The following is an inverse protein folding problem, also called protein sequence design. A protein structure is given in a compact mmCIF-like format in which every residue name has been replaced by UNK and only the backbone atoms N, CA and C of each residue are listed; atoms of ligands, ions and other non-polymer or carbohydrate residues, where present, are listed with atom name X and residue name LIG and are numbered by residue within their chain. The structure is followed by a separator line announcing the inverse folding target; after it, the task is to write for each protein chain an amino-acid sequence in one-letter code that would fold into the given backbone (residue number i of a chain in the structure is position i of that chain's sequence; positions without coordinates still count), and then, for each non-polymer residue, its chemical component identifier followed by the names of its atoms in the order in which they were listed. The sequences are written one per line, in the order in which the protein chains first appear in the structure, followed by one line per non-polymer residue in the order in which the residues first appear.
data_IF_655277113536
#
_entry.id   IF_655277113536
#
_cell.length_a   1.000
_cell.length_b   1.000
_cell.length_c   1.000
_cell.angle_alpha   90.00
_cell.angle_beta   90.00
_cell.angle_gamma   90.00
#
_symmetry.space_group_name_H-M   'P 1'
#
loop_
_entity.id
_entity.type
_entity.pdbx_description
1 polymer ?
#
# COMPACT_ATOMS: atom_id res chain seq x y z
N UNK A 1 -2.25 12.11 68.93
CA UNK A 1 -1.84 13.42 67.72
C UNK A 1 -2.68 13.78 66.38
N UNK A 2 -3.00 14.98 66.42
CA UNK A 2 -4.37 15.16 65.33
C UNK A 2 -3.11 15.26 64.18
N UNK A 3 -3.13 15.34 63.06
CA UNK A 3 -2.46 15.25 61.61
C UNK A 3 -3.47 16.47 61.13
N UNK A 4 -2.94 17.85 60.55
CA UNK A 4 -3.45 18.64 60.49
C UNK A 4 -3.88 18.58 58.74
N UNK A 5 -5.27 18.87 58.29
CA UNK A 5 -5.95 18.60 57.25
C UNK A 5 -5.24 19.29 56.30
N UNK A 6 -4.35 19.88 55.98
CA UNK A 6 -3.33 20.73 55.27
C UNK A 6 -2.58 19.94 54.37
N UNK A 7 -2.15 18.20 54.62
CA UNK A 7 -1.24 17.62 54.37
C UNK A 7 -1.78 16.66 53.70
N UNK A 8 -3.00 16.53 53.92
CA UNK A 8 -4.06 15.42 52.74
C UNK A 8 -4.27 16.27 51.36
N UNK A 9 -4.32 17.56 51.74
CA UNK A 9 -4.54 18.04 50.18
C UNK A 9 -3.37 18.37 49.38
N UNK A 10 -2.35 17.59 49.64
CA UNK A 10 -0.79 17.82 48.89
C UNK A 10 -0.70 16.28 48.28
N UNK A 11 -1.16 15.31 48.56
CA UNK A 11 -1.10 13.85 48.12
C UNK A 11 -1.72 13.62 46.50
N UNK A 12 -3.02 14.21 46.94
CA UNK A 12 -4.17 14.12 45.52
C UNK A 12 -3.62 15.19 44.72
N UNK A 13 -2.84 15.80 43.97
CA UNK A 13 -2.64 16.43 43.37
C UNK A 13 -1.25 16.30 42.46
N UNK A 14 -0.66 15.08 42.58
CA UNK A 14 0.38 14.96 42.04
C UNK A 14 0.52 13.55 41.05
N UNK A 15 -0.80 12.99 41.23
CA UNK A 15 -1.26 11.58 40.12
C UNK A 15 -1.48 11.72 38.81
N UNK A 16 -1.60 13.16 38.41
CA UNK A 16 -2.49 12.94 37.10
C UNK A 16 -1.24 13.55 35.88
N UNK A 17 -0.28 13.50 36.18
CA UNK A 17 0.63 14.17 35.21
C UNK A 17 1.96 12.77 33.79
N UNK A 18 1.26 11.24 34.10
CA UNK A 18 1.79 10.05 34.08
C UNK A 18 1.11 9.51 32.82
N UNK A 19 0.09 9.94 31.91
CA UNK A 19 -0.59 9.55 30.52
C UNK A 19 -0.43 10.54 29.38
N UNK A 20 1.24 10.36 29.74
CA UNK A 20 1.84 10.61 27.98
C UNK A 20 1.76 9.10 27.00
N UNK A 21 0.54 9.29 26.29
CA UNK A 21 0.06 8.74 25.72
C UNK A 21 1.18 8.31 24.18
N UNK A 22 2.05 7.24 24.98
CA UNK A 22 3.00 6.44 23.28
C UNK A 22 2.02 6.27 22.46
N UNK A 23 1.23 7.05 21.48
CA UNK A 23 0.91 7.13 20.46
C UNK A 23 2.48 6.38 19.50
N UNK A 24 2.84 4.78 19.86
CA UNK A 24 3.42 3.92 18.97
C UNK A 24 2.63 4.40 17.68
N UNK A 25 3.06 5.28 16.70
CA UNK A 25 3.34 4.52 15.12
C UNK A 25 3.85 3.23 14.74
N UNK A 26 3.07 1.78 15.71
CA UNK A 26 3.52 0.89 14.80
C UNK A 26 3.47 0.63 13.23
N UNK A 27 4.99 0.70 13.07
CA UNK A 27 5.69 0.82 12.19
C UNK A 27 5.75 -0.91 11.31
N UNK A 28 4.19 -1.25 11.25
CA UNK A 28 3.58 -2.47 10.86
C UNK A 28 4.08 -2.24 9.19
N UNK A 29 4.63 -3.14 8.67
CA UNK A 29 4.59 -2.44 6.93
C UNK A 29 3.36 -3.00 6.23
N UNK A 30 2.13 -2.35 6.25
CA UNK A 30 1.13 -2.95 5.86
C UNK A 30 1.71 -3.70 4.33
N UNK A 31 0.99 -5.36 4.15
CA UNK A 31 1.31 -6.16 3.19
C UNK A 31 0.79 -5.64 2.01
N UNK A 32 -0.65 -5.32 2.37
CA UNK A 32 -1.27 -4.30 1.11
C UNK A 32 -1.42 -2.84 1.21
N UNK A 33 -0.97 -2.34 0.46
CA UNK A 33 -1.06 -1.21 0.40
C UNK A 33 -2.44 -0.76 -0.48
N UNK A 34 -3.18 0.06 0.30
CA UNK A 34 -4.40 0.89 -0.41
C UNK A 34 -4.65 2.41 -0.98
N UNK A 35 -4.51 3.22 -1.24
CA UNK A 35 -4.60 4.28 -1.69
C UNK A 35 -6.39 4.57 -2.62
N UNK A 36 -7.15 5.63 -1.27
CA UNK A 36 -8.56 5.98 -2.20
C UNK A 36 -8.33 7.34 -3.10
N UNK A 37 -9.11 6.35 -4.57
CA UNK A 37 -8.76 7.41 -5.38
C UNK A 37 -9.94 8.70 -5.54
N UNK A 38 -10.03 9.69 -6.26
CA UNK A 38 -10.80 11.00 -6.28
C UNK A 38 -11.48 10.81 -8.03
N UNK A 39 -10.99 9.75 -8.46
CA UNK A 39 -11.35 9.11 -10.06
C UNK A 39 -12.60 8.21 -10.36
N UNK A 40 -13.06 7.48 -11.11
CA UNK A 40 -13.82 6.41 -11.17
C UNK A 40 -12.45 5.43 -11.41
N UNK A 41 -12.75 4.45 -11.37
CA UNK A 41 -12.09 3.07 -11.85
C UNK A 41 -10.93 3.08 -13.05
N UNK A 42 -11.80 3.23 -14.13
CA UNK A 42 -10.86 3.22 -15.29
C UNK A 42 -10.16 4.59 -15.26
N UNK A 43 -10.16 5.55 -14.72
CA UNK A 43 -9.64 6.68 -14.83
C UNK A 43 -8.21 6.53 -13.41
N UNK A 44 -8.55 5.98 -12.64
CA UNK A 44 -7.88 5.76 -11.65
C UNK A 44 -6.97 4.99 -12.46
N UNK A 45 -6.77 3.96 -12.92
CA UNK A 45 -6.32 3.24 -13.36
C UNK A 45 -5.18 3.57 -14.59
N UNK A 46 -5.75 4.36 -15.44
CA UNK A 46 -4.84 4.96 -16.39
C UNK A 46 -4.41 6.20 -15.76
N UNK A 47 -4.10 6.95 -14.99
CA UNK A 47 -3.80 7.69 -14.30
C UNK A 47 -2.41 7.29 -13.51
N UNK A 48 -2.58 6.00 -12.78
CA UNK A 48 -1.49 5.38 -11.78
C UNK A 48 -0.16 4.69 -13.30
N UNK A 49 -1.28 4.41 -14.09
CA UNK A 49 -0.31 3.54 -14.96
C UNK A 49 0.66 4.52 -16.04
N UNK A 50 -0.16 5.66 -15.89
CA UNK A 50 0.83 6.42 -16.28
C UNK A 50 1.93 7.28 -16.53
N UNK A 51 1.65 7.78 -14.48
CA UNK A 51 2.56 7.72 -13.53
C UNK A 51 3.93 6.94 -13.52
N UNK A 52 3.66 5.30 -13.48
CA UNK A 52 4.10 4.20 -13.68
C UNK A 52 5.15 4.36 -15.03
N UNK A 53 4.83 4.94 -15.97
CA UNK A 53 5.05 4.67 -17.72
C UNK A 53 6.56 5.63 -17.45
N UNK A 54 6.49 7.03 -16.36
CA UNK A 54 7.39 7.35 -16.47
C UNK A 54 8.57 7.12 -15.78
N UNK A 55 8.46 5.74 -15.11
CA UNK A 55 9.19 5.28 -14.44
C UNK A 55 9.74 3.79 -14.85
N UNK A 56 9.54 4.02 -16.38
CA UNK A 56 9.70 2.32 -16.94
C UNK A 56 9.37 1.02 -16.92
N UNK A 57 8.02 1.67 -16.52
CA UNK A 57 7.16 0.29 -16.07
C UNK A 57 6.08 0.14 -17.55
N UNK A 58 5.70 -0.63 -17.86
CA UNK A 58 4.78 -1.03 -19.07
C UNK A 58 3.73 -1.49 -18.34
N UNK A 59 2.34 -1.78 -19.02
CA UNK A 59 1.28 -2.54 -18.34
C UNK A 59 1.15 -3.52 -19.89
N UNK A 60 1.20 -4.83 -19.23
CA UNK A 60 1.34 -6.11 -19.90
C UNK A 60 -0.06 -6.69 -20.21
N UNK A 61 -1.02 -7.15 -19.57
CA UNK A 61 -2.29 -7.48 -19.18
C UNK A 61 -2.86 -6.56 -18.23
N UNK A 62 -4.52 -6.41 -18.80
CA UNK A 62 -5.35 -6.11 -18.22
C UNK A 62 -6.55 -6.84 -17.52
N UNK A 63 -6.79 -7.50 -16.91
CA UNK A 63 -8.13 -8.31 -16.22
C UNK A 63 -9.28 -7.44 -15.66
N UNK A 64 -10.54 -7.88 -16.68
CA UNK A 64 -11.67 -6.89 -15.61
C UNK A 64 -12.61 -8.15 -15.28
N UNK A 65 -12.24 -8.27 -13.70
CA UNK A 65 -12.94 -9.01 -12.91
C UNK A 65 -14.70 -8.88 -13.02
N UNK A 66 -15.08 -7.80 -12.88
CA UNK A 66 -16.34 -7.66 -13.26
C UNK A 66 -17.31 -7.99 -14.44
N UNK A 67 -16.22 -8.09 -15.62
CA UNK A 67 -16.67 -9.22 -16.80
C UNK A 67 -16.51 -10.80 -16.68
N UNK A 68 -15.82 -10.96 -16.02
CA UNK A 68 -15.67 -12.44 -15.62
C UNK A 68 -16.76 -12.86 -14.78
N UNK A 69 -16.77 -12.56 -13.63
CA UNK A 69 -18.28 -12.41 -13.03
C UNK A 69 -19.88 -12.67 -13.95
N UNK A 70 -19.64 -11.41 -14.46
CA UNK A 70 -20.70 -11.63 -15.00
C UNK A 70 -21.14 -12.74 -16.28
N UNK A 71 -20.09 -13.16 -16.71
CA UNK A 71 -19.57 -13.98 -17.50
C UNK A 71 -20.45 -15.42 -17.14
N UNK A 72 -20.30 -15.17 -15.57
CA UNK A 72 -20.79 -17.15 -14.19
C UNK A 72 -22.16 -16.09 -14.22
N UNK A 73 -23.09 -15.44 -14.49
CA UNK A 73 -24.49 -14.93 -13.61
C UNK A 73 -24.02 -14.58 -12.49
N UNK A 74 -22.84 -14.13 -12.03
CA UNK A 74 -22.62 -13.42 -10.72
C UNK A 74 -22.51 -11.73 -10.89
N UNK A 75 -22.99 -11.26 -10.09
CA UNK A 75 -22.83 -9.58 -9.21
C UNK A 75 -21.34 -9.37 -8.95
N UNK A 76 -20.36 -8.44 -9.33
CA UNK A 76 -19.59 -8.12 -8.79
C UNK A 76 -19.72 -6.15 -9.31
N UNK A 77 -19.36 -5.99 -7.80
CA UNK A 77 -18.98 -4.59 -8.14
C UNK A 77 -17.47 -4.27 -8.97
N UNK A 78 -17.43 -3.38 -9.71
CA UNK A 78 -16.95 -2.28 -10.63
C UNK A 78 -14.93 -2.78 -10.19
N UNK A 79 -14.38 -3.70 -10.67
CA UNK A 79 -13.19 -4.92 -9.89
C UNK A 79 -12.70 -5.15 -11.34
N UNK A 80 -10.85 -4.53 -11.50
CA UNK A 80 -10.21 -4.44 -12.60
C UNK A 80 -8.71 -4.64 -11.59
N UNK A 81 -7.75 -5.42 -12.85
CA UNK A 81 -6.38 -5.36 -12.11
C UNK A 81 -5.79 -5.46 -13.46
N UNK A 82 -4.31 -4.87 -13.57
CA UNK A 82 -3.23 -4.69 -14.67
C UNK A 82 -2.14 -5.12 -13.53
N UNK A 83 -1.04 -5.96 -14.80
CA UNK A 83 0.30 -6.71 -14.55
C UNK A 83 0.88 -5.43 -15.17
N UNK A 84 1.60 -4.72 -14.04
CA UNK A 84 3.05 -3.78 -14.69
C UNK A 84 4.15 -4.25 -14.12
N UNK A 85 4.94 -4.24 -15.81
CA UNK A 85 6.53 -4.39 -15.38
C UNK A 85 7.34 -3.05 -15.45
N UNK A 86 8.42 -3.82 -14.56
CA UNK A 86 9.62 -2.79 -15.41
C UNK A 86 10.58 -4.06 -15.51
N UNK A 87 11.57 -4.31 -16.46
CA UNK A 87 11.83 -5.19 -17.08
C UNK A 87 13.35 -5.46 -17.02
N UNK A 88 14.04 -4.44 -16.37
CA UNK A 88 15.21 -4.07 -15.94
C UNK A 88 15.15 -4.29 -14.62
N UNK A 89 14.45 -4.00 -13.42
CA UNK A 89 14.02 -4.30 -12.27
C UNK A 89 13.54 -6.05 -12.25
N UNK A 90 12.51 -6.34 -13.36
CA UNK A 90 11.85 -7.66 -12.20
C UNK A 90 13.07 -8.55 -12.83
N UNK A 91 14.12 -8.64 -14.30
CA UNK A 91 14.78 -9.56 -14.01
C UNK A 91 16.42 -9.35 -13.20
N UNK A 92 16.40 -8.52 -12.62
CA UNK A 92 17.16 -8.36 -11.56
C UNK A 92 16.90 -9.08 -10.62
N UNK A 93 15.30 -8.98 -9.82
CA UNK A 93 14.61 -9.55 -8.83
C UNK A 93 14.57 -10.71 -8.87
N UNK A 94 14.62 -11.27 -10.38
CA UNK A 94 14.28 -12.89 -10.69
C UNK A 94 15.74 -13.24 -10.49
N UNK A 95 16.86 -12.94 -10.67
CA UNK A 95 18.02 -13.57 -10.92
C UNK A 95 18.35 -13.19 -9.27
N UNK A 96 17.65 -12.27 -8.45
CA UNK A 96 18.40 -12.20 -7.02
C UNK A 96 17.43 -13.45 -6.46
N UNK A 97 15.91 -13.53 -6.99
CA UNK A 97 15.55 -15.04 -6.22
C UNK A 97 14.42 -15.25 -7.17
N UNK A 98 14.70 -16.55 -7.96
CA UNK A 98 13.97 -17.04 -8.76
C UNK A 98 11.78 -17.25 -8.41
N UNK A 99 12.41 -17.53 -6.81
CA UNK A 99 10.79 -17.52 -5.97
C UNK A 99 10.12 -16.25 -6.56
N UNK A 100 10.86 -14.91 -6.68
CA UNK A 100 10.22 -13.60 -7.33
C UNK A 100 8.98 -14.24 -8.80
N UNK A 101 9.52 -15.09 -9.40
CA UNK A 101 8.11 -14.94 -10.46
C UNK A 101 6.63 -15.07 -9.63
N UNK A 102 6.26 -15.94 -8.67
CA UNK A 102 5.28 -15.40 -7.93
C UNK A 102 4.78 -14.54 -7.94
N UNK A 103 5.07 -13.67 -7.80
CA UNK A 103 5.01 -11.74 -7.04
C UNK A 103 5.03 -11.14 -8.95
N UNK A 104 5.89 -11.21 -9.57
CA UNK A 104 6.26 -10.76 -10.78
C UNK A 104 5.43 -11.42 -12.25
N UNK A 105 4.87 -10.19 -12.84
CA UNK A 105 5.37 -8.94 -12.77
C UNK A 105 3.95 -8.17 -11.94
N UNK A 106 4.33 -7.19 -11.35
CA UNK A 106 3.49 -6.01 -10.22
C UNK A 106 1.77 -6.37 -10.34
N UNK A 107 1.07 -6.72 -9.74
CA UNK A 107 -0.18 -6.64 -9.66
C UNK A 107 -0.94 -5.73 -9.08
N UNK A 108 -1.35 -4.35 -9.91
CA UNK A 108 -2.04 -3.53 -9.12
C UNK A 108 -3.67 -4.11 -9.41
N UNK A 109 -4.65 -3.68 -8.28
CA UNK A 109 -5.78 -3.71 -8.17
C UNK A 109 -6.82 -2.60 -8.57
N UNK A 110 -7.71 -2.24 -8.77
CA UNK A 110 -8.79 -1.32 -8.78
C UNK A 110 -10.39 -1.84 -8.41
N UNK A 111 -10.62 -1.01 -7.83
CA UNK A 111 -12.19 -1.48 -7.05
C UNK A 111 -12.89 -0.55 -6.35
N UNK A 112 -14.24 -0.77 -6.53
CA UNK A 112 -15.20 0.49 -5.97
C UNK A 112 -15.85 -0.21 -4.66
N UNK A 113 -15.70 -0.11 -3.61
CA UNK A 113 -15.25 -0.25 -2.42
C UNK A 113 -17.35 -0.28 -2.25
N UNK A 114 -17.73 -0.72 -0.90
CA UNK A 114 -18.94 -0.73 -0.31
C UNK A 114 -19.66 0.41 -0.18
N UNK A 115 -18.79 1.76 0.63
CA UNK A 115 -19.04 3.28 0.42
C UNK A 115 -18.99 3.40 -1.22
N UNK A 116 -19.26 3.16 -1.89
CA UNK A 116 -19.06 3.76 -3.46
C UNK A 116 -17.86 4.39 -3.71
N UNK A 117 -16.83 4.00 -2.92
CA UNK A 117 -15.30 4.71 -2.93
C UNK A 117 -14.30 3.73 -3.81
N UNK A 118 -13.63 4.46 -4.97
CA UNK A 118 -12.90 3.64 -5.84
C UNK A 118 -11.52 3.59 -4.84
N UNK A 119 -10.92 2.62 -4.64
CA UNK A 119 -9.73 2.15 -4.39
C UNK A 119 -8.55 1.23 -5.06
N UNK A 120 -7.76 1.63 -5.23
CA UNK A 120 -6.14 1.17 -5.53
C UNK A 120 -5.44 0.45 -4.76
N UNK A 121 -5.42 -0.93 -5.06
CA UNK A 121 -4.36 -1.58 -4.39
C UNK A 121 -3.62 -1.84 -4.84
N UNK A 122 -2.33 -2.52 -4.18
CA UNK A 122 -0.94 -3.19 -4.31
C UNK A 122 -0.40 -4.49 -2.80
N UNK A 123 0.27 -5.10 -3.68
CA UNK A 123 0.97 -5.47 -2.83
C UNK A 123 2.38 -4.97 -2.37
N UNK A 124 2.38 -4.26 -1.18
CA UNK A 124 4.04 -3.52 -1.04
C UNK A 124 5.03 -4.51 -1.19
N UNK A 125 6.06 -4.14 -2.17
CA UNK A 125 7.56 -4.57 -2.52
C UNK A 125 8.06 -4.75 -1.39
N UNK A 126 8.62 -4.19 -0.45
CA UNK A 126 9.47 -4.49 0.79
C UNK A 126 8.68 -5.54 1.28
N UNK A 127 7.57 -5.91 1.56
CA UNK A 127 7.20 -7.28 2.12
C UNK A 127 8.35 -8.77 1.22
N UNK A 128 8.00 -8.52 -0.30
CA UNK A 128 8.82 -9.66 -0.76
C UNK A 128 10.15 -9.98 -0.04
N UNK A 129 11.14 -8.93 0.46
CA UNK A 129 12.13 -9.47 1.18
C UNK A 129 12.28 -10.29 1.95
N UNK A 130 11.02 -10.27 3.29
CA UNK A 130 10.72 -11.36 3.54
C UNK A 130 10.19 -12.28 3.11
N UNK A 131 9.17 -12.15 2.50
CA UNK A 131 8.51 -13.91 1.30
C UNK A 131 9.43 -14.76 0.67
N UNK A 132 10.30 -13.79 -0.34
CA UNK A 132 11.74 -14.11 -0.98
C UNK A 132 12.91 -14.30 -0.15
N UNK A 133 12.76 -14.31 1.73
CA UNK A 133 14.34 -14.39 1.91
C UNK A 133 15.28 -13.50 1.03
N UNK A 134 14.95 -12.23 0.60
CA UNK A 134 15.97 -11.26 0.18
C UNK A 134 16.81 -11.08 0.85
N UNK A 135 18.18 -11.06 1.24
CA UNK A 135 19.33 -10.34 2.14
C UNK A 135 20.08 -9.69 1.37
N UNK A 136 20.47 -9.78 0.00
CA UNK A 136 21.43 -9.23 -1.03
C UNK A 136 20.96 -7.13 -0.92
N UNK A 137 21.90 -6.70 -0.54
CA UNK A 137 21.96 -5.07 -0.88
C UNK A 137 21.65 -4.56 -1.74
N UNK A 138 22.16 -5.13 -2.85
CA UNK A 138 21.30 -4.86 -4.10
C UNK A 138 20.05 -5.06 -4.43
N UNK A 139 19.47 -5.94 -4.09
CA UNK A 139 18.42 -6.65 -4.44
C UNK A 139 17.45 -5.82 -3.81
N UNK A 140 17.64 -5.69 -2.21
CA UNK A 140 16.54 -5.07 -1.59
C UNK A 140 16.23 -3.45 -1.83
N UNK A 141 17.62 -2.89 -2.13
CA UNK A 141 17.33 -2.03 -3.22
C UNK A 141 16.85 -1.53 -4.25
N UNK A 142 16.59 -2.55 -5.14
CA UNK A 142 15.47 -2.64 -5.87
C UNK A 142 13.91 -2.96 -5.51
N UNK A 143 14.12 -3.44 -4.32
CA UNK A 143 12.46 -3.35 -3.80
C UNK A 143 12.61 -2.27 -3.69
N UNK A 144 13.05 -1.32 -2.40
CA UNK A 144 12.80 -0.14 -2.30
C UNK A 144 12.46 0.67 -3.13
N UNK A 145 13.43 0.95 -4.17
CA UNK A 145 12.96 1.55 -5.65
C UNK A 145 11.34 1.44 -6.24
N UNK A 146 11.34 -0.11 -6.09
CA UNK A 146 9.76 0.07 -6.52
C UNK A 146 8.63 0.36 -5.48
N UNK A 147 9.15 0.19 -4.45
CA UNK A 147 8.24 0.39 -2.99
C UNK A 147 7.74 2.37 -3.42
N UNK A 148 8.99 2.94 -3.88
CA UNK A 148 8.65 4.33 -3.92
C UNK A 148 8.22 4.76 -5.17
N UNK A 149 8.90 3.86 -6.06
CA UNK A 149 8.20 4.46 -7.57
C UNK A 149 6.57 4.29 -7.72
N UNK A 150 6.15 3.12 -6.83
CA UNK A 150 4.30 2.86 -6.64
C UNK A 150 3.90 3.99 -5.50
N UNK A 151 4.36 4.24 -4.30
CA UNK A 151 4.09 5.56 -3.83
C UNK A 151 3.99 6.42 -4.23
N UNK A 152 4.63 6.96 -4.92
CA UNK A 152 5.10 8.67 -5.52
C UNK A 152 3.56 8.65 -7.11
N UNK A 153 3.45 7.56 -7.66
CA UNK A 153 2.50 7.01 -8.21
C UNK A 153 1.17 7.09 -7.98
N UNK A 154 1.12 7.16 -6.44
CA UNK A 154 -0.32 7.38 -5.92
C UNK A 154 -0.92 8.74 -6.00
N UNK A 155 -0.01 9.81 -5.83
CA UNK A 155 -0.17 11.08 -5.95
C UNK A 155 -0.96 11.34 -7.58
N UNK A 156 -1.05 10.59 -8.22
CA UNK A 156 -1.59 10.79 -9.94
C UNK A 156 -2.84 10.78 -9.54
N UNK A 157 -3.31 9.64 -8.50
CA UNK A 157 -5.35 9.45 -8.26
C UNK A 157 -5.52 9.94 -7.25
N UNK A 158 -5.02 10.68 -6.40
CA UNK A 158 -5.47 12.18 -5.32
C UNK A 158 -5.42 13.54 -6.19
N UNK A 159 -6.98 14.02 -6.06
CA UNK A 159 -7.02 15.71 -6.12
C UNK A 159 -5.72 16.34 -5.02
N UNK A 160 -4.97 17.37 -4.86
CA UNK A 160 -4.81 18.60 -3.91
C UNK A 160 -5.57 18.99 -3.16
N UNK A 161 -5.22 18.47 -1.80
CA UNK A 161 -6.48 19.14 -0.85
C UNK A 161 -6.40 20.73 -0.93
N UNK A 162 -7.26 21.54 -1.27
CA UNK A 162 -7.62 22.67 -1.51
C UNK A 162 -7.31 23.38 0.14
#
# INVERSE_FOLDING_TARGET
MKLSPLIIAAILGLSSLLFTACSSKSGQTKFVQKTVSDYNSSETLRRFAKALKGKQYTPIHTLGHTQLATAQKMYLKPTLSVDMSNPMIDSKLLDCNPTMAVDLPLRIGVFRALDGQVTLVYTNPEYWSLKHNIKDKNCLQLVKIMARDLDEATTAITKPKQ
#
